data_IF_730925519440
#
_entry.id   IF_730925519440
#
_cell.length_a   1.000
_cell.length_b   1.000
_cell.length_c   1.000
_cell.angle_alpha   90.00
_cell.angle_beta   90.00
_cell.angle_gamma   90.00
#
_symmetry.space_group_name_H-M   'P 1'
#
loop_
_entity.id
_entity.type
_entity.pdbx_description
1 polymer ?
#
# COMPACT_ATOMS: atom_id res chain seq x y z
N UNK A 1 25.58 4.30 -22.11
CA UNK A 1 24.54 4.23 -23.65
C UNK A 1 24.11 2.61 -23.64
N UNK A 2 25.30 2.02 -23.65
CA UNK A 2 24.93 0.50 -23.74
C UNK A 2 24.48 -0.25 -22.78
N UNK A 3 24.64 0.08 -21.41
CA UNK A 3 23.70 0.11 -20.08
C UNK A 3 22.54 0.30 -19.93
N UNK A 4 22.27 0.96 -20.62
CA UNK A 4 20.57 1.54 -20.70
C UNK A 4 20.19 0.36 -21.94
N UNK A 5 20.49 0.38 -22.75
CA UNK A 5 20.32 -0.96 -23.30
C UNK A 5 19.93 -2.12 -23.51
N UNK A 6 21.26 -2.56 -22.38
CA UNK A 6 20.84 -3.64 -22.41
C UNK A 6 19.79 -4.34 -21.13
N UNK A 7 19.19 -2.76 -20.32
CA UNK A 7 18.35 -3.16 -19.10
C UNK A 7 17.05 -3.26 -20.16
N UNK A 8 16.84 -2.66 -20.99
CA UNK A 8 15.78 -2.93 -21.51
C UNK A 8 15.66 -3.72 -22.31
N UNK A 9 16.55 -4.32 -22.82
CA UNK A 9 16.35 -5.65 -23.94
C UNK A 9 15.86 -6.84 -23.06
N UNK A 10 16.89 -6.71 -21.65
CA UNK A 10 16.42 -7.92 -20.73
C UNK A 10 15.09 -7.56 -20.62
N UNK A 11 14.83 -6.35 -19.73
CA UNK A 11 12.91 -6.59 -19.50
C UNK A 11 12.25 -6.84 -20.22
N UNK A 12 12.48 -6.57 -21.35
CA UNK A 12 11.27 -7.14 -22.80
C UNK A 12 11.50 -8.45 -22.83
N UNK A 13 12.83 -9.37 -23.12
CA UNK A 13 13.24 -10.13 -22.82
C UNK A 13 12.13 -11.18 -21.64
N UNK A 14 12.47 -10.48 -20.49
CA UNK A 14 11.83 -11.40 -19.20
C UNK A 14 10.01 -11.11 -19.44
N UNK A 15 9.85 -10.09 -19.91
CA UNK A 15 8.17 -9.58 -20.01
C UNK A 15 7.44 -10.68 -21.21
N UNK A 16 8.50 -10.61 -22.13
CA UNK A 16 7.63 -11.33 -23.38
C UNK A 16 7.44 -12.80 -23.04
N UNK A 17 8.96 -13.64 -22.15
CA UNK A 17 9.01 -14.48 -21.84
C UNK A 17 8.07 -15.00 -20.84
N UNK A 18 7.37 -14.09 -20.02
CA UNK A 18 6.48 -14.27 -19.03
C UNK A 18 5.47 -14.38 -19.39
N UNK A 19 4.79 -13.22 -20.39
CA UNK A 19 3.70 -13.48 -21.01
C UNK A 19 3.84 -14.38 -22.26
N UNK A 20 4.64 -14.98 -23.03
CA UNK A 20 4.56 -16.22 -23.34
C UNK A 20 4.18 -17.57 -22.54
N UNK A 21 4.83 -17.36 -21.27
CA UNK A 21 4.40 -18.66 -20.41
C UNK A 21 3.13 -18.86 -19.76
N UNK A 22 2.95 -17.14 -19.64
CA UNK A 22 1.28 -17.05 -19.06
C UNK A 22 0.42 -17.45 -20.38
N UNK A 23 0.83 -16.72 -21.72
CA UNK A 23 -0.42 -17.37 -22.64
C UNK A 23 -0.30 -19.00 -23.11
N UNK A 24 0.42 -19.36 -22.91
CA UNK A 24 0.73 -20.85 -23.36
C UNK A 24 -0.05 -21.62 -22.21
N UNK A 25 -0.11 -21.09 -20.94
CA UNK A 25 -0.55 -22.28 -19.80
C UNK A 25 -2.32 -21.80 -19.77
N UNK A 26 -2.72 -21.11 -20.62
CA UNK A 26 -4.34 -20.46 -20.78
C UNK A 26 -5.38 -21.17 -22.21
N UNK A 27 -5.56 -21.90 -21.66
CA UNK A 27 -6.80 -22.04 -22.67
C UNK A 27 -7.68 -21.14 -23.28
N UNK A 28 -7.85 -21.02 -24.18
CA UNK A 28 -8.61 -19.73 -24.27
C UNK A 28 -10.34 -20.16 -24.16
N UNK A 29 -10.68 -21.32 -24.40
CA UNK A 29 -11.84 -21.75 -23.99
C UNK A 29 -12.19 -21.84 -22.84
N UNK A 30 -11.20 -22.21 -21.51
CA UNK A 30 -11.24 -22.07 -20.47
C UNK A 30 -11.50 -20.62 -19.75
N UNK A 31 -11.05 -19.74 -20.26
CA UNK A 31 -10.80 -18.02 -20.47
C UNK A 31 -12.23 -17.99 -20.58
N UNK A 32 -12.73 -18.29 -21.54
CA UNK A 32 -14.23 -17.37 -22.06
C UNK A 32 -15.50 -18.58 -21.33
N UNK A 33 -15.42 -19.97 -20.65
CA UNK A 33 -15.86 -20.47 -19.90
C UNK A 33 -15.75 -19.57 -18.45
N UNK A 34 -14.89 -19.26 -18.24
CA UNK A 34 -14.51 -18.95 -16.37
C UNK A 34 -15.34 -16.91 -16.58
N UNK A 35 -14.92 -16.62 -18.07
CA UNK A 35 -15.66 -15.02 -18.11
C UNK A 35 -17.37 -15.63 -18.02
N UNK A 36 -17.90 -16.38 -18.68
CA UNK A 36 -19.34 -16.75 -18.78
C UNK A 36 -20.19 -16.80 -17.54
N UNK A 37 -19.06 -17.69 -16.96
CA UNK A 37 -19.58 -18.09 -15.33
C UNK A 37 -19.49 -17.44 -14.28
N UNK A 38 -19.33 -16.27 -14.45
CA UNK A 38 -19.55 -14.74 -13.43
C UNK A 38 -20.78 -14.20 -13.21
N UNK A 39 -21.17 -14.36 -12.05
CA UNK A 39 -22.40 -13.84 -12.07
C UNK A 39 -22.27 -12.41 -11.96
N UNK A 40 -23.52 -11.16 -12.93
CA UNK A 40 -23.55 -10.02 -13.02
C UNK A 40 -23.69 -9.52 -11.61
N UNK A 41 -23.79 -10.09 -10.28
CA UNK A 41 -24.45 -9.94 -9.21
C UNK A 41 -23.26 -9.91 -7.95
N UNK A 42 -22.42 -10.75 -8.38
CA UNK A 42 -21.06 -10.71 -7.97
C UNK A 42 -20.03 -9.67 -8.55
N UNK A 43 -19.64 -9.34 -9.72
CA UNK A 43 -19.40 -8.42 -10.63
C UNK A 43 -19.57 -6.85 -10.08
N UNK A 44 -20.52 -6.95 -9.60
CA UNK A 44 -21.27 -5.58 -8.93
C UNK A 44 -20.81 -5.30 -7.73
N UNK A 45 -21.47 -6.60 -6.75
CA UNK A 45 -20.35 -6.41 -5.60
C UNK A 45 -18.49 -6.47 -5.62
N UNK A 46 -17.93 -6.62 -6.13
CA UNK A 46 -16.36 -6.93 -6.43
C UNK A 46 -16.22 -5.36 -6.45
N UNK A 47 -17.36 -4.52 -7.79
CA UNK A 47 -17.04 -3.08 -7.84
C UNK A 47 -17.06 -2.46 -7.09
N UNK A 48 -18.34 -2.55 -6.06
CA UNK A 48 -18.91 -1.58 -4.91
C UNK A 48 -17.71 -1.92 -4.01
N UNK A 49 -17.44 -2.82 -3.59
CA UNK A 49 -16.12 -2.98 -2.19
C UNK A 49 -14.61 -2.16 -2.88
N UNK A 50 -14.34 -2.68 -4.44
CA UNK A 50 -13.48 -1.89 -4.88
C UNK A 50 -13.62 -0.76 -4.82
N UNK A 51 -14.65 0.26 -4.94
CA UNK A 51 -14.87 1.56 -4.83
C UNK A 51 -14.88 2.20 -3.52
N UNK A 52 -15.46 1.31 -2.56
CA UNK A 52 -15.66 1.71 -1.21
C UNK A 52 -14.20 1.43 -0.36
N UNK A 53 -13.55 0.55 -1.49
CA UNK A 53 -12.00 0.21 -0.40
C UNK A 53 -11.18 1.35 -0.98
N UNK A 54 -11.09 2.06 -1.94
CA UNK A 54 -10.22 3.33 -2.82
C UNK A 54 -11.29 4.65 -1.45
N UNK A 55 -12.48 4.50 -1.61
CA UNK A 55 -13.32 6.15 -0.77
C UNK A 55 -12.70 5.87 0.70
N UNK A 56 -12.45 4.72 1.33
CA UNK A 56 -11.67 4.76 2.66
C UNK A 56 -10.51 4.74 2.43
N UNK A 57 -9.61 4.20 2.00
CA UNK A 57 -7.94 4.92 1.43
C UNK A 57 -7.57 5.90 1.33
N UNK A 58 -9.01 6.75 0.63
CA UNK A 58 -8.51 8.25 -0.01
C UNK A 58 -8.87 9.14 1.71
N UNK A 59 -9.71 8.82 2.41
CA UNK A 59 -10.34 9.11 3.69
C UNK A 59 -9.08 9.05 5.22
N UNK A 60 -8.48 7.77 4.56
CA UNK A 60 -7.85 7.73 5.82
C UNK A 60 -6.46 8.58 5.50
N UNK A 61 -5.80 8.81 4.06
CA UNK A 61 -4.90 9.35 3.71
C UNK A 61 -4.98 11.28 3.94
N UNK A 62 -6.44 11.33 3.98
CA UNK A 62 -6.80 12.72 3.71
C UNK A 62 -6.38 13.42 5.39
N UNK A 63 -7.07 12.04 6.40
CA UNK A 63 -6.61 12.51 7.93
C UNK A 63 -5.63 12.46 8.25
N UNK A 64 -4.12 11.75 7.77
CA UNK A 64 -2.98 11.34 7.85
C UNK A 64 -2.33 12.95 7.14
N UNK A 65 -2.63 13.41 5.67
CA UNK A 65 -2.02 15.04 5.38
C UNK A 65 -2.75 15.80 6.09
N UNK A 66 -3.69 16.11 6.89
CA UNK A 66 -4.11 16.86 7.38
C UNK A 66 -3.59 16.76 9.35
N UNK A 67 -3.08 15.90 9.37
CA UNK A 67 -2.69 15.98 10.90
C UNK A 67 -0.92 16.81 10.48
N UNK A 68 -0.43 16.49 9.48
CA UNK A 68 0.95 17.44 8.74
C UNK A 68 0.74 18.65 8.53
N UNK A 69 -0.54 19.13 8.57
CA UNK A 69 -0.69 20.28 8.45
C UNK A 69 -1.44 20.89 7.53
N UNK A 70 -1.62 19.56 6.46
CA UNK A 70 -2.33 20.43 4.88
C UNK A 70 -3.83 19.84 4.77
N UNK A 71 -4.40 20.66 4.37
CA UNK A 71 -5.94 20.49 4.64
C UNK A 71 -6.50 21.00 2.90
N UNK A 72 -7.16 19.77 2.73
CA UNK A 72 -8.25 19.85 1.02
C UNK A 72 -9.50 19.47 1.33
N UNK A 73 -10.42 19.68 0.40
CA UNK A 73 -11.42 19.22 0.41
C UNK A 73 -10.89 17.49 0.18
N UNK A 74 -12.14 16.70 0.71
CA UNK A 74 -12.31 15.32 0.32
C UNK A 74 -12.07 14.88 -1.25
N UNK A 75 -13.23 15.42 -1.79
CA UNK A 75 -12.42 15.17 -3.34
C UNK A 75 -11.62 15.31 -4.20
N UNK A 76 -10.74 16.12 -3.21
CA UNK A 76 -9.27 16.52 -3.89
C UNK A 76 -8.14 14.95 -3.60
N UNK A 77 -8.69 14.68 -2.41
CA UNK A 77 -8.10 12.89 -2.19
C UNK A 77 -8.29 12.05 -2.73
N UNK A 78 -9.94 11.78 -2.97
CA UNK A 78 -10.86 11.13 -3.74
C UNK A 78 -10.12 10.82 -5.19
N UNK A 79 -10.39 12.12 -5.89
CA UNK A 79 -9.56 12.18 -7.06
C UNK A 79 -7.85 11.52 -7.18
N UNK A 80 -7.80 11.99 -6.66
CA UNK A 80 -6.18 11.12 -6.59
C UNK A 80 -5.85 9.93 -6.14
N UNK A 81 -6.51 9.54 -5.75
CA UNK A 81 -6.38 8.21 -5.12
C UNK A 81 -6.86 7.41 -6.65
N UNK A 82 -8.16 7.94 -7.17
CA UNK A 82 -8.36 7.14 -8.77
C UNK A 82 -7.61 7.49 -9.32
N UNK A 83 -6.93 8.55 -10.08
CA UNK A 83 -5.53 8.87 -10.89
C UNK A 83 -4.69 7.84 -10.18
N UNK A 84 -4.02 7.87 -8.66
CA UNK A 84 -3.00 6.76 -8.49
C UNK A 84 -3.33 4.93 -8.98
N UNK A 85 -4.63 4.68 -8.32
CA UNK A 85 -5.34 3.88 -8.95
C UNK A 85 -5.02 3.09 -10.58
N UNK A 86 -5.53 4.08 -11.52
CA UNK A 86 -5.75 4.29 -12.75
C UNK A 86 -3.77 3.91 -13.39
N UNK A 87 -3.18 4.66 -13.00
CA UNK A 87 -1.47 4.36 -12.71
C UNK A 87 -1.19 3.34 -12.53
N UNK A 88 -1.52 3.01 -11.10
CA UNK A 88 -1.12 1.35 -10.87
C UNK A 88 -1.76 0.26 -11.97
N UNK A 89 -2.35 0.37 -12.31
CA UNK A 89 -2.76 -0.60 -13.45
C UNK A 89 -2.06 -0.47 -14.29
N UNK A 90 -1.86 0.89 -15.17
CA UNK A 90 -1.26 1.05 -16.54
C UNK A 90 0.40 0.66 -16.57
N UNK A 91 0.75 0.64 -15.01
CA UNK A 91 2.52 0.63 -14.67
C UNK A 91 2.55 -0.93 -14.65
N UNK A 92 3.97 -1.11 -14.60
CA UNK A 92 4.47 -2.54 -14.05
C UNK A 92 4.85 -2.14 -12.35
N UNK A 93 4.52 -0.83 -12.06
CA UNK A 93 5.19 -0.74 -10.28
C UNK A 93 4.16 0.28 -10.11
N UNK A 94 3.63 0.04 -8.71
CA UNK A 94 2.96 1.02 -7.43
C UNK A 94 3.62 1.99 -7.42
N UNK A 95 4.16 2.26 -7.63
CA UNK A 95 5.06 3.78 -7.87
C UNK A 95 4.85 4.99 -8.71
N UNK A 96 4.08 4.50 -9.98
CA UNK A 96 3.55 5.37 -10.72
C UNK A 96 2.35 5.99 -10.46
N UNK A 97 1.15 5.33 -9.23
CA UNK A 97 0.52 6.52 -8.86
C UNK A 97 0.69 6.78 -7.37
N UNK A 98 1.33 6.49 -6.88
CA UNK A 98 2.52 6.95 -5.50
C UNK A 98 3.06 8.44 -6.13
N UNK A 99 3.67 8.34 -6.89
CA UNK A 99 4.46 9.58 -7.96
C UNK A 99 3.17 10.78 -8.17
N UNK A 100 2.07 10.13 -9.12
CA UNK A 100 0.83 10.76 -9.06
C UNK A 100 -0.23 11.28 -7.92
N UNK A 101 -0.13 10.68 -6.73
CA UNK A 101 -0.64 11.15 -5.66
C UNK A 101 0.44 12.54 -4.60
N UNK A 102 1.71 11.99 -5.02
CA UNK A 102 3.05 13.21 -4.69
C UNK A 102 2.83 14.61 -5.42
N UNK A 103 2.45 14.48 -6.40
CA UNK A 103 2.33 15.32 -7.30
C UNK A 103 1.47 15.88 -7.28
N UNK A 104 0.47 15.28 -6.97
CA UNK A 104 -1.15 16.40 -6.77
C UNK A 104 -0.47 17.07 -5.03
N UNK A 105 -0.35 16.69 -4.21
CA UNK A 105 -0.08 16.86 -2.92
C UNK A 105 0.83 18.17 -2.80
N UNK A 106 1.79 18.04 -3.73
CA UNK A 106 2.63 19.04 -3.82
C UNK A 106 2.07 20.73 -4.51
N UNK A 107 0.58 20.68 -5.15
CA UNK A 107 -0.20 21.89 -5.09
C UNK A 107 -1.07 22.42 -3.77
N UNK A 108 -1.03 21.77 -2.90
CA UNK A 108 -1.53 21.87 -1.53
C UNK A 108 -0.60 22.37 -0.50
N UNK A 109 0.69 21.41 -0.77
CA UNK A 109 1.54 21.31 0.83
C UNK A 109 2.49 22.57 0.28
N UNK A 110 2.52 22.64 -1.02
CA UNK A 110 4.00 23.57 -1.60
C UNK A 110 5.23 23.03 -1.40
N UNK A 111 5.73 21.68 -1.15
CA UNK A 111 6.89 20.87 -0.83
C UNK A 111 6.43 19.61 -0.89
N UNK A 112 7.60 19.14 -2.26
CA UNK A 112 7.76 17.89 -2.89
C UNK A 112 7.81 16.98 -1.43
N UNK A 113 8.69 17.11 -0.27
CA UNK A 113 9.21 16.51 0.59
C UNK A 113 7.90 15.90 1.43
N UNK A 114 7.38 17.59 1.83
CA UNK A 114 5.94 16.89 2.29
C UNK A 114 5.07 16.16 2.02
N UNK A 115 4.54 16.51 0.85
CA UNK A 115 3.98 15.45 -0.04
C UNK A 115 4.24 14.26 -0.11
N UNK A 116 5.33 13.96 -0.07
CA UNK A 116 6.24 12.45 0.11
C UNK A 116 6.13 11.83 1.00
N UNK A 117 6.34 12.67 1.89
CA UNK A 117 5.99 12.08 3.77
C UNK A 117 4.66 11.59 3.78
N UNK A 118 3.58 12.56 3.16
CA UNK A 118 2.07 11.71 3.92
C UNK A 118 1.80 10.78 2.59
N UNK A 119 2.39 10.56 1.39
CA UNK A 119 2.42 9.55 0.89
C UNK A 119 2.99 8.12 1.25
N UNK A 120 4.17 8.67 1.77
CA UNK A 120 4.84 6.95 2.71
C UNK A 120 4.34 6.61 3.90
N UNK A 121 3.45 7.63 4.79
CA UNK A 121 3.15 7.43 5.98
C UNK A 121 1.72 6.83 6.01
N UNK A 122 0.91 6.76 5.02
CA UNK A 122 0.37 6.05 4.46
C UNK A 122 -0.22 4.80 4.16
N UNK A 123 1.43 4.65 3.44
CA UNK A 123 1.87 3.13 3.20
C UNK A 123 2.68 2.25 4.46
N UNK A 124 3.23 3.20 4.99
CA UNK A 124 3.76 2.65 6.48
C UNK A 124 2.26 2.30 7.31
N UNK A 125 1.01 2.71 7.20
CA UNK A 125 0.37 2.61 8.29
C UNK A 125 -0.59 1.51 7.52
N UNK A 126 -0.75 1.64 6.15
CA UNK A 126 -1.23 0.03 5.31
C UNK A 126 -0.55 -0.83 5.60
N UNK A 127 0.79 -1.23 5.87
CA UNK A 127 1.38 -2.48 5.94
C UNK A 127 1.50 -2.89 7.40
N UNK A 128 1.54 -1.49 8.30
CA UNK A 128 1.10 -2.20 9.80
C UNK A 128 -0.33 -2.80 10.20
N UNK A 129 -1.29 -2.37 9.00
CA UNK A 129 -2.52 -3.17 8.71
C UNK A 129 -2.58 -4.43 8.70
N UNK A 130 -1.73 -4.84 7.61
CA UNK A 130 -1.63 -5.92 6.79
C UNK A 130 -0.69 -7.09 7.95
N UNK A 131 0.08 -5.93 8.47
CA UNK A 131 1.22 -7.10 9.19
C UNK A 131 0.29 -7.95 10.83
N UNK A 132 -0.59 -6.44 11.02
CA UNK A 132 -1.56 -7.05 11.98
C UNK A 132 -2.50 -7.89 11.82
N UNK A 133 -3.24 -7.96 10.66
CA UNK A 133 -3.97 -9.09 10.24
C UNK A 133 -3.02 -10.51 9.98
N UNK A 134 -2.30 -10.43 9.87
CA UNK A 134 -1.17 -11.68 9.31
C UNK A 134 -0.53 -12.33 10.62
N UNK A 135 -0.44 -11.50 11.82
CA UNK A 135 0.14 -12.06 12.75
C UNK A 135 -0.89 -12.72 13.33
N UNK A 136 -2.14 -12.02 13.46
CA UNK A 136 -3.41 -12.36 13.98
C UNK A 136 -3.75 -13.74 13.62
N UNK A 137 -3.84 -13.80 11.86
CA UNK A 137 -4.22 -14.99 11.13
C UNK A 137 -3.84 -16.57 11.89
N UNK A 138 -2.19 -16.12 12.08
CA UNK A 138 -1.08 -16.69 12.19
C UNK A 138 -1.11 -17.15 14.05
N UNK A 139 -1.37 -16.61 14.72
CA UNK A 139 -1.54 -16.82 16.47
C UNK A 139 -3.06 -17.73 16.33
N UNK A 140 -4.43 -17.10 15.47
CA UNK A 140 -5.57 -17.87 15.51
C UNK A 140 -5.76 -19.22 15.10
N UNK A 141 -4.73 -19.47 14.00
CA UNK A 141 -4.88 -20.47 13.58
C UNK A 141 -3.21 -21.26 13.09
N UNK A 142 -2.58 -21.83 13.84
CA UNK A 142 -1.07 -22.66 14.21
C UNK A 142 -0.56 -23.51 12.95
N UNK A 143 -2.06 -24.17 12.56
CA UNK A 143 -2.10 -25.00 11.75
C UNK A 143 -2.57 -24.49 10.27
N UNK A 144 -2.28 -22.99 10.14
CA UNK A 144 -2.37 -22.37 8.44
C UNK A 144 -1.32 -22.76 7.48
N UNK A 145 0.15 -23.06 8.60
CA UNK A 145 1.22 -23.48 7.72
C UNK A 145 1.89 -24.23 8.27
N UNK A 146 2.67 -24.61 7.22
CA UNK A 146 3.91 -26.31 7.66
C UNK A 146 4.80 -25.41 8.78
N UNK A 147 5.03 -26.09 9.87
CA UNK A 147 5.74 -25.63 10.96
C UNK A 147 7.36 -24.88 10.31
N UNK A 148 7.75 -25.59 9.20
CA UNK A 148 9.02 -25.04 8.94
C UNK A 148 9.17 -23.82 8.05
N UNK A 149 7.62 -23.03 7.76
CA UNK A 149 6.87 -21.78 7.14
C UNK A 149 6.49 -20.88 8.18
N UNK A 150 5.90 -21.27 9.30
CA UNK A 150 5.26 -20.47 10.13
C UNK A 150 6.05 -20.28 11.22
N UNK A 151 7.22 -20.60 11.77
CA UNK A 151 7.86 -19.87 12.86
C UNK A 151 9.19 -18.25 12.03
N UNK A 152 9.50 -18.97 11.03
CA UNK A 152 10.52 -17.86 10.23
C UNK A 152 9.17 -16.82 9.84
N UNK A 153 8.08 -17.22 8.99
CA UNK A 153 7.34 -15.78 8.97
C UNK A 153 6.85 -14.66 9.98
N UNK A 154 6.27 -15.90 11.43
CA UNK A 154 6.08 -14.88 12.45
C UNK A 154 7.54 -14.37 12.74
N UNK A 155 8.42 -14.64 12.73
CA UNK A 155 9.20 -13.40 13.09
C UNK A 155 9.86 -12.59 12.24
N UNK A 156 9.47 -12.92 10.88
CA UNK A 156 9.82 -11.58 10.17
C UNK A 156 8.80 -10.55 10.43
N UNK A 157 7.46 -11.13 10.80
CA UNK A 157 6.36 -10.33 10.86
C UNK A 157 6.31 -9.58 12.21
N UNK A 158 6.96 -10.12 13.05
CA UNK A 158 7.56 -9.25 14.52
C UNK A 158 8.52 -8.57 14.44
N UNK A 159 9.68 -8.80 13.82
CA UNK A 159 10.53 -7.68 13.27
C UNK A 159 10.21 -6.34 12.47
N UNK A 160 9.49 -6.91 11.59
CA UNK A 160 8.93 -5.58 10.93
C UNK A 160 8.23 -4.82 11.93
N UNK A 161 7.11 -5.73 12.58
CA UNK A 161 6.22 -4.85 13.51
C UNK A 161 7.33 -4.10 14.56
N UNK A 162 7.90 -4.54 14.96
CA UNK A 162 9.08 -3.84 16.08
C UNK A 162 9.97 -2.77 15.08
N UNK A 163 10.15 -2.79 14.06
CA UNK A 163 10.73 -1.60 13.05
C UNK A 163 9.99 -0.41 12.69
N UNK A 164 8.36 -0.52 12.94
CA UNK A 164 7.81 0.17 12.41
C UNK A 164 7.53 1.00 14.14
N UNK A 165 7.60 0.24 15.27
CA UNK A 165 7.45 0.81 16.55
C UNK A 165 9.23 1.30 16.95
N UNK A 166 9.75 0.84 16.41
CA UNK A 166 11.21 1.96 16.47
C UNK A 166 10.97 3.19 15.75
N UNK A 167 10.54 3.29 14.64
CA UNK A 167 10.60 4.30 13.61
C UNK A 167 9.62 5.74 14.56
N UNK A 168 8.93 5.12 15.67
CA UNK A 168 8.50 5.72 16.55
C UNK A 168 9.53 6.76 17.34
N UNK A 169 10.15 6.48 17.47
CA UNK A 169 11.26 6.28 18.92
C UNK A 169 12.39 7.32 18.40
N UNK A 170 13.03 7.16 16.78
CA UNK A 170 14.06 7.44 16.81
C UNK A 170 14.46 8.98 16.67
N UNK A 171 13.08 9.71 16.45
CA UNK A 171 12.85 11.33 16.84
C UNK A 171 13.94 11.80 18.05
N UNK A 172 14.04 10.87 19.02
CA UNK A 172 14.50 11.26 20.44
C UNK A 172 15.93 11.03 20.11
N UNK A 173 16.34 10.59 20.05
CA UNK A 173 18.22 10.59 19.44
C UNK A 173 18.47 11.72 18.74
N UNK A 174 19.39 12.64 18.91
CA UNK A 174 20.35 13.69 17.96
C UNK A 174 21.26 13.32 17.07
N UNK A 175 21.30 11.79 17.19
CA UNK A 175 21.67 11.34 16.24
C UNK A 175 21.49 10.93 14.71
N UNK A 176 19.70 10.72 14.89
CA UNK A 176 18.90 10.88 13.54
C UNK A 176 18.56 12.88 13.20
N UNK A 177 19.48 13.40 13.43
CA UNK A 177 19.06 15.58 13.17
C UNK A 177 20.31 15.04 12.72
N UNK A 178 21.54 14.19 12.37
CA UNK A 178 22.94 15.36 11.48
C UNK A 178 22.71 14.52 10.08
N UNK A 179 23.06 15.17 8.84
CA UNK A 179 23.17 14.64 7.86
C UNK A 179 22.17 14.73 7.13
N UNK A 180 21.86 14.25 5.58
CA UNK A 180 21.29 14.08 4.72
C UNK A 180 20.18 12.66 4.77
N UNK A 181 20.98 11.75 4.95
CA UNK A 181 20.28 10.26 5.49
C UNK A 181 20.08 10.00 6.54
N UNK A 182 20.25 10.28 7.83
CA UNK A 182 19.93 9.87 9.02
C UNK A 182 19.12 11.20 9.56
N UNK A 183 19.23 12.27 9.52
CA UNK A 183 18.02 13.37 9.03
C UNK A 183 16.90 13.29 8.92
N UNK A 184 16.83 12.57 7.60
CA UNK A 184 15.94 11.83 6.76
C UNK A 184 14.91 11.21 7.64
N UNK A 185 15.96 10.07 8.52
CA UNK A 185 14.67 9.18 8.99
C UNK A 185 14.49 10.20 10.76
N UNK A 186 14.94 10.88 11.34
CA UNK A 186 14.74 11.70 12.50
C UNK A 186 13.19 12.61 11.71
N UNK A 187 13.27 13.37 10.28
CA UNK A 187 11.99 13.82 10.13
C UNK A 187 10.81 12.76 9.82
N UNK A 188 11.35 11.82 9.40
CA UNK A 188 10.36 10.68 8.96
C UNK A 188 9.49 10.65 10.36
N UNK A 189 10.81 10.37 11.35
CA UNK A 189 10.27 9.84 12.51
C UNK A 189 9.46 10.68 13.41
N UNK A 190 9.60 12.44 12.82
CA UNK A 190 8.92 13.14 13.61
C UNK A 190 7.60 13.26 13.00
N UNK A 191 7.64 13.37 12.02
CA UNK A 191 6.13 13.36 11.11
C UNK A 191 5.10 12.05 11.57
N UNK A 192 5.96 10.99 11.43
CA UNK A 192 5.09 10.01 11.76
C UNK A 192 4.41 10.00 13.82
N UNK A 193 5.04 10.57 13.88
CA UNK A 193 4.58 10.52 15.60
C UNK A 193 3.52 12.14 15.22
N UNK A 194 3.60 13.11 14.59
CA UNK A 194 2.92 14.03 14.51
C UNK A 194 1.34 13.34 14.12
N UNK A 195 1.43 12.56 13.32
CA UNK A 195 -0.35 11.67 12.66
C UNK A 195 -0.45 10.91 13.92
N UNK A 196 0.26 10.27 14.37
CA UNK A 196 0.24 9.32 15.27
C UNK A 196 0.15 9.56 16.74
N UNK A 197 0.48 10.57 17.73
CA UNK A 197 0.98 11.12 18.43
C UNK A 197 -0.34 10.27 20.03
N UNK A 198 -1.47 10.39 19.38
CA UNK A 198 -2.79 10.12 19.96
C UNK A 198 -3.03 8.65 19.68
N UNK A 199 -3.61 8.19 20.43
CA UNK A 199 -4.11 7.25 21.01
C UNK A 199 -5.76 6.69 19.78
N UNK A 200 -6.25 7.63 20.01
CA UNK A 200 -7.63 7.69 19.05
C UNK A 200 -6.65 8.00 17.47
N UNK A 201 -5.93 8.64 17.18
CA UNK A 201 -5.29 8.85 15.69
C UNK A 201 -4.62 7.46 15.47
N UNK A 202 -3.96 6.67 15.79
CA UNK A 202 -3.30 5.73 16.00
C UNK A 202 -4.56 4.08 15.80
N UNK A 203 -5.32 4.07 16.73
CA UNK A 203 -6.47 3.24 16.48
C UNK A 203 -7.63 3.41 15.41
N UNK A 204 -7.73 4.61 15.38
CA UNK A 204 -8.30 4.98 13.64
C UNK A 204 -7.89 4.74 12.51
N UNK A 205 -6.71 4.70 12.48
CA UNK A 205 -5.59 4.69 11.48
C UNK A 205 -5.81 3.29 11.12
N UNK A 206 -5.61 2.55 12.01
CA UNK A 206 -4.96 0.67 12.07
C UNK A 206 -6.52 0.24 11.92
N UNK A 207 -7.75 0.84 12.42
CA UNK A 207 -8.82 0.02 12.13
C UNK A 207 -9.18 0.25 10.48
N UNK A 208 -9.08 1.59 9.77
CA UNK A 208 -9.08 1.78 8.97
C UNK A 208 -8.63 0.91 8.07
N UNK A 209 -6.94 1.17 8.05
CA UNK A 209 -6.11 -0.01 7.64
C UNK A 209 -6.85 -1.68 7.31
N UNK A 210 -7.61 -2.42 8.33
CA UNK A 210 -7.77 -3.13 8.25
C UNK A 210 -9.18 -3.21 7.42
N UNK A 211 -9.97 -2.65 7.63
CA UNK A 211 -11.08 -2.08 6.61
C UNK A 211 -10.94 -2.27 5.82
N UNK A 212 -9.99 -1.53 5.23
CA UNK A 212 -9.20 -1.64 3.68
C UNK A 212 -8.60 -3.32 3.27
N UNK A 213 -7.85 -3.51 3.51
CA UNK A 213 -7.66 -5.09 3.62
C UNK A 213 -8.66 -5.85 3.64
N UNK A 214 -9.72 -5.71 4.41
CA UNK A 214 -10.79 -6.28 4.29
C UNK A 214 -11.20 -6.66 3.43
N UNK A 215 -11.93 -5.00 3.13
CA UNK A 215 -12.64 -4.68 1.31
C UNK A 215 -12.00 -5.48 0.30
N UNK A 216 -10.55 -5.15 0.66
CA UNK A 216 -10.04 -5.41 -0.64
C UNK A 216 -9.83 -6.87 -0.78
N UNK A 217 -10.14 -8.02 0.56
CA UNK A 217 -10.20 -9.41 0.54
C UNK A 217 -11.67 -10.12 -0.02
N UNK A 218 -12.58 -8.98 0.10
CA UNK A 218 -14.19 -9.65 0.02
C UNK A 218 -14.27 -9.14 -1.86
N UNK A 219 -13.43 -8.16 -2.08
CA UNK A 219 -13.74 -8.46 -3.91
C UNK A 219 -13.03 -9.14 -4.27
N UNK A 220 -12.02 -10.49 -4.44
CA UNK A 220 -11.10 -11.49 -4.55
C UNK A 220 -12.40 -12.68 -3.45
N UNK A 221 -12.84 -12.73 -3.28
CA UNK A 221 -14.23 -13.36 -2.92
C UNK A 221 -15.18 -13.36 -3.39
N UNK A 222 -15.60 -12.29 -3.97
CA UNK A 222 -17.09 -11.96 -5.07
C UNK A 222 -16.24 -12.48 -6.29
N UNK A 223 -14.97 -12.19 -6.42
CA UNK A 223 -14.56 -12.34 -8.28
C UNK A 223 -14.01 -14.41 -8.66
N UNK A 224 -13.74 -14.93 -7.21
CA UNK A 224 -13.82 -16.29 -7.39
C UNK A 224 -14.83 -17.23 -7.47
#
# INVERSE_FOLDING_TARGET
>A
MAKTTLQYTLRLSVTGLLLFLIFRSIHPEEMLEAVTAISPGYLLLALFAQLACLTVAAYRWQLIVGRLGFKAPFSFYLGSYFKGAFFNQGLPTSIGGDGVRIYDCVKVTGSAEDAFYGVFIDRVIGLAGLLLLNIAALLLNRTLLPTHIYYPLLLILIALATGLLLLFFLRKFSFFTVGKYLGFLGRLSERYFQVYSSLPALTSQLGLSVLIHLLSMSTFFFSS
#
